data_IF_373845270662
#
_entry.id   IF_373845270662
#
_cell.length_a   1.000
_cell.length_b   1.000
_cell.length_c   1.000
_cell.angle_alpha   90.00
_cell.angle_beta   90.00
_cell.angle_gamma   90.00
#
_symmetry.space_group_name_H-M   'P 1'
#
loop_
_entity.id
_entity.type
_entity.pdbx_description
1 polymer ?
#
# COMPACT_ATOMS: atom_id res chain seq x y z
N UNK A 1 4.59 1.91 -32.36
CA UNK A 1 4.80 0.64 -31.73
C UNK A 1 3.97 0.02 -31.72
N UNK A 2 2.41 0.51 -31.60
CA UNK A 2 0.68 -0.57 -31.69
C UNK A 2 0.97 -0.54 -32.90
N UNK A 3 0.78 0.30 -33.81
CA UNK A 3 0.15 0.33 -35.38
C UNK A 3 1.50 -0.87 -36.19
N UNK A 4 2.49 -0.76 -35.95
CA UNK A 4 3.80 -1.87 -36.06
C UNK A 4 3.83 -3.17 -35.64
N UNK A 5 3.10 -3.78 -34.60
CA UNK A 5 3.41 -5.00 -33.73
C UNK A 5 0.99 -5.02 -34.27
N UNK A 6 0.73 -4.22 -34.65
CA UNK A 6 -0.70 -5.00 -35.03
C UNK A 6 -0.45 -5.35 -36.78
N UNK A 7 0.47 -4.40 -37.53
CA UNK A 7 0.59 -4.92 -39.03
C UNK A 7 1.47 -6.06 -38.74
N UNK A 8 2.66 -6.34 -38.10
CA UNK A 8 3.50 -7.60 -38.16
C UNK A 8 2.46 -8.54 -37.30
N UNK A 9 1.90 -8.64 -36.37
CA UNK A 9 0.76 -9.44 -36.02
C UNK A 9 -0.41 -9.87 -37.57
N UNK A 10 -0.90 -9.10 -38.23
CA UNK A 10 -1.14 -9.52 -39.09
C UNK A 10 -0.94 -10.12 -40.32
N UNK A 11 0.37 -10.05 -40.28
CA UNK A 11 1.36 -10.68 -41.46
C UNK A 11 1.78 -12.18 -41.03
N UNK A 12 1.87 -11.78 -39.57
CA UNK A 12 2.64 -13.42 -39.28
C UNK A 12 1.73 -14.41 -38.53
N UNK A 13 0.15 -13.99 -38.15
CA UNK A 13 -0.68 -14.68 -37.43
C UNK A 13 -2.25 -14.18 -37.99
N UNK A 14 -2.67 -13.60 -39.34
CA UNK A 14 -3.49 -13.13 -39.93
C UNK A 14 -4.65 -11.80 -39.04
N UNK A 15 -4.25 -12.19 -37.82
CA UNK A 15 -4.98 -11.12 -36.71
C UNK A 15 -4.29 -9.92 -36.26
N UNK A 16 -4.64 -8.60 -36.15
CA UNK A 16 -3.81 -7.71 -35.72
C UNK A 16 -3.54 -7.70 -34.05
N UNK A 17 -4.59 -8.66 -33.35
CA UNK A 17 -4.38 -8.53 -32.07
C UNK A 17 -3.83 -10.64 -31.76
N UNK A 18 -2.34 -10.14 -31.74
CA UNK A 18 -1.98 -11.50 -30.81
C UNK A 18 -1.60 -11.35 -29.72
N UNK A 19 -1.57 -11.56 -28.88
CA UNK A 19 -1.34 -11.45 -27.55
C UNK A 19 -0.39 -13.11 -26.94
N UNK A 20 0.97 -12.99 -26.74
CA UNK A 20 1.29 -14.17 -26.50
C UNK A 20 1.54 -14.52 -24.99
N UNK A 21 1.16 -13.55 -24.11
CA UNK A 21 0.52 -13.93 -22.95
C UNK A 21 -0.63 -14.25 -22.54
N UNK A 22 -1.67 -14.71 -23.20
CA UNK A 22 -3.04 -14.88 -23.28
C UNK A 22 -3.80 -16.28 -22.78
N UNK A 23 -2.42 -17.28 -22.94
CA UNK A 23 -2.79 -18.48 -21.49
C UNK A 23 -2.51 -18.08 -20.62
N UNK A 24 -1.54 -17.42 -20.14
CA UNK A 24 -1.41 -16.85 -19.11
C UNK A 24 -1.91 -16.06 -17.94
N UNK A 25 -2.95 -15.06 -19.06
CA UNK A 25 -3.72 -14.45 -18.60
C UNK A 25 -5.21 -14.79 -18.10
N UNK A 26 -5.61 -15.89 -19.02
CA UNK A 26 -6.81 -16.61 -18.93
C UNK A 26 -6.36 -17.74 -18.01
N UNK A 27 -5.82 -18.33 -17.45
CA UNK A 27 -5.29 -19.75 -16.83
C UNK A 27 -5.57 -18.95 -15.11
N UNK A 28 -5.74 -20.30 -14.43
CA UNK A 28 -6.93 -19.75 -13.00
C UNK A 28 -7.33 -18.57 -12.61
N UNK A 29 -8.45 -17.74 -13.67
CA UNK A 29 -9.18 -16.53 -13.25
C UNK A 29 -10.16 -17.08 -12.32
N UNK A 30 -10.87 -18.43 -12.76
CA UNK A 30 -12.13 -18.16 -12.05
C UNK A 30 -11.55 -18.87 -10.34
N UNK A 31 -10.86 -19.59 -10.69
CA UNK A 31 -10.11 -20.16 -9.04
C UNK A 31 -9.88 -19.28 -8.65
N UNK A 32 -9.37 -18.14 -9.05
CA UNK A 32 -8.43 -16.99 -8.68
C UNK A 32 -9.41 -15.84 -7.65
N UNK A 33 -10.66 -15.99 -8.64
CA UNK A 33 -11.28 -15.22 -8.22
C UNK A 33 -12.35 -15.19 -7.20
N UNK A 34 -12.73 -16.70 -7.20
CA UNK A 34 -13.61 -17.23 -6.13
C UNK A 34 -12.41 -17.08 -4.59
N UNK A 35 -11.23 -17.78 -4.77
CA UNK A 35 -10.07 -17.16 -3.54
C UNK A 35 -10.03 -16.14 -3.18
N UNK A 36 -10.34 -14.73 -3.75
CA UNK A 36 -10.24 -13.54 -3.77
C UNK A 36 -11.51 -13.41 -3.16
N UNK A 37 -12.74 -13.70 -3.40
CA UNK A 37 -13.84 -13.44 -2.49
C UNK A 37 -13.80 -13.64 -1.54
N UNK A 38 -13.08 -15.06 -1.45
CA UNK A 38 -13.01 -15.80 0.15
C UNK A 38 -12.19 -15.10 0.63
N UNK A 39 -11.11 -14.91 0.45
CA UNK A 39 -10.20 -13.56 1.21
C UNK A 39 -10.70 -12.47 1.64
N UNK A 40 -11.14 -11.58 0.77
CA UNK A 40 -12.35 -10.26 0.95
C UNK A 40 -13.19 -11.14 2.25
N UNK A 41 -14.05 -11.76 2.01
CA UNK A 41 -15.05 -12.39 3.09
C UNK A 41 -14.40 -12.38 4.29
N UNK A 42 -13.27 -12.97 4.51
CA UNK A 42 -12.72 -13.29 5.82
C UNK A 42 -12.19 -12.07 6.10
N UNK A 43 -12.16 -11.44 6.28
CA UNK A 43 -11.96 -9.74 6.21
C UNK A 43 -12.64 -9.35 7.40
N UNK A 44 -14.10 -9.13 6.96
CA UNK A 44 -15.29 -9.38 7.88
C UNK A 44 -15.52 -10.06 8.85
N UNK A 45 -14.43 -10.88 9.23
CA UNK A 45 -14.68 -11.40 10.69
C UNK A 45 -14.17 -10.58 11.39
N UNK A 46 -13.53 -9.31 11.42
CA UNK A 46 -13.14 -8.57 11.86
C UNK A 46 -13.87 -7.49 13.00
N UNK A 47 -15.16 -8.08 12.23
CA UNK A 47 -16.29 -7.08 12.92
C UNK A 47 -17.29 -7.85 14.06
N UNK A 48 -17.47 -9.03 13.59
CA UNK A 48 -17.95 -9.84 14.50
C UNK A 48 -16.62 -9.91 16.26
N UNK A 49 -15.93 -10.14 15.72
CA UNK A 49 -14.41 -9.85 16.89
C UNK A 49 -14.44 -8.42 17.57
N UNK A 50 -14.90 -7.60 17.03
CA UNK A 50 -15.25 -5.73 18.01
C UNK A 50 -16.28 -5.86 18.45
N UNK A 51 -17.10 -6.74 17.99
CA UNK A 51 -18.35 -6.86 18.63
C UNK A 51 -18.22 -7.89 19.96
N UNK A 52 -17.06 -8.52 20.22
CA UNK A 52 -17.16 -9.43 20.80
C UNK A 52 -15.83 -8.86 21.91
N UNK A 53 -15.02 -8.11 21.56
CA UNK A 53 -14.15 -6.95 22.04
C UNK A 53 -15.14 -5.93 22.98
N UNK A 54 -15.92 -5.75 22.44
CA UNK A 54 -16.82 -4.40 23.69
C UNK A 54 -17.63 -5.04 24.38
N UNK A 55 -18.22 -6.06 23.56
CA UNK A 55 -19.74 -6.44 24.90
C UNK A 55 -18.98 -7.78 25.95
N UNK A 56 -18.23 -8.24 25.73
CA UNK A 56 -17.55 -9.17 26.49
C UNK A 56 -16.99 -9.52 27.60
N UNK A 57 -16.33 -10.45 28.18
CA UNK A 57 -15.84 -10.55 29.38
C UNK A 57 -14.55 -9.51 29.41
N UNK A 58 -14.24 -9.31 30.35
CA UNK A 58 -12.98 -7.45 30.55
C UNK A 58 -11.73 -8.88 30.74
N UNK A 59 -11.78 -9.94 30.14
CA UNK A 59 -10.61 -10.04 29.45
C UNK A 59 -9.97 -10.04 28.49
N UNK A 60 -11.34 -10.31 27.17
CA UNK A 60 -11.15 -9.83 26.10
C UNK A 60 -11.33 -8.42 25.89
N UNK A 61 -11.20 -7.81 26.76
CA UNK A 61 -10.95 -6.35 26.22
C UNK A 61 -9.94 -5.97 25.43
N UNK A 62 -10.27 -5.07 24.35
CA UNK A 62 -8.91 -4.47 23.80
C UNK A 62 -7.59 -4.05 23.92
N UNK A 63 -7.49 -3.84 25.28
CA UNK A 63 -6.29 -3.19 25.86
C UNK A 63 -5.48 -4.31 26.69
N UNK A 64 -6.51 -5.44 26.52
CA UNK A 64 -6.04 -6.38 27.60
C UNK A 64 -5.16 -7.91 26.55
N UNK A 65 -5.87 -8.12 25.98
CA UNK A 65 -6.11 -9.22 24.95
C UNK A 65 -6.60 -9.23 24.00
N UNK A 66 -7.52 -8.64 23.16
CA UNK A 66 -8.45 -8.22 22.45
C UNK A 66 -7.00 -7.91 21.20
N UNK A 67 -6.23 -7.39 21.62
CA UNK A 67 -5.07 -6.69 20.72
C UNK A 67 -4.04 -7.73 20.36
N UNK A 68 -3.95 -8.31 21.19
CA UNK A 68 -2.59 -9.60 20.86
C UNK A 68 -3.78 -10.76 20.04
N UNK A 69 -4.75 -11.13 20.38
CA UNK A 69 -5.80 -12.10 19.54
C UNK A 69 -5.92 -11.76 18.16
N UNK A 70 -5.90 -10.25 17.84
CA UNK A 70 -6.30 -9.55 16.62
C UNK A 70 -5.14 -9.68 15.81
N UNK A 71 -4.12 -9.52 16.49
CA UNK A 71 -2.69 -9.48 15.73
C UNK A 71 -2.28 -10.85 15.16
N UNK A 72 -2.45 -11.62 16.03
CA UNK A 72 -1.85 -12.94 15.83
C UNK A 72 -3.10 -13.72 14.70
N UNK A 73 -4.16 -13.49 15.11
CA UNK A 73 -5.05 -13.59 14.12
C UNK A 73 -4.49 -13.61 12.32
N UNK A 74 -4.55 -11.85 12.52
CA UNK A 74 -3.92 -11.25 11.26
C UNK A 74 -3.03 -11.32 10.73
N UNK A 75 -2.00 -11.97 11.56
CA UNK A 75 -0.35 -12.95 11.08
C UNK A 75 -0.97 -14.29 10.78
N UNK A 76 -1.38 -15.12 11.06
CA UNK A 76 -1.74 -16.34 10.84
C UNK A 76 -3.05 -16.68 9.39
N UNK A 77 -3.63 -15.06 9.43
CA UNK A 77 -4.10 -14.98 7.95
C UNK A 77 -3.75 -14.30 7.15
N UNK A 78 -2.26 -13.45 6.75
CA UNK A 78 -0.85 -13.35 6.54
C UNK A 78 -0.73 -14.31 5.52
N UNK A 79 0.21 -15.04 6.42
CA UNK A 79 0.70 -16.35 6.41
C UNK A 79 0.04 -17.16 5.70
N UNK A 80 -1.27 -18.01 5.57
CA UNK A 80 -2.28 -18.49 5.31
C UNK A 80 -2.29 -18.32 3.94
N UNK A 81 -3.03 -16.79 3.30
CA UNK A 81 -3.25 -16.64 1.83
C UNK A 81 -1.91 -16.22 1.07
N UNK A 82 -0.71 -15.76 2.06
CA UNK A 82 0.43 -15.41 1.42
C UNK A 82 0.82 -17.12 0.80
N UNK A 83 0.81 -18.19 0.95
CA UNK A 83 0.53 -19.57 1.08
C UNK A 83 -0.14 -20.28 0.06
N UNK A 84 -0.99 -19.11 0.15
CA UNK A 84 -2.40 -20.06 -1.13
C UNK A 84 -1.98 -20.60 -2.63
N UNK A 85 -1.35 -19.65 -3.51
CA UNK A 85 -0.77 -19.42 -4.82
C UNK A 85 -0.25 -20.26 -5.07
N UNK A 86 0.68 -20.47 -3.62
CA UNK A 86 1.84 -21.49 -4.13
C UNK A 86 1.74 -22.98 -3.95
N UNK A 87 0.56 -23.73 -3.15
CA UNK A 87 -0.07 -24.53 -3.22
C UNK A 87 -0.60 -24.64 -4.40
N UNK A 88 -1.26 -23.88 -5.25
CA UNK A 88 -2.42 -24.04 -6.07
C UNK A 88 -1.67 -23.73 -7.60
N UNK A 89 -0.24 -23.84 -7.12
CA UNK A 89 0.87 -23.42 -8.43
C UNK A 89 0.40 -22.85 -9.33
N UNK A 90 0.46 -21.29 -9.14
CA UNK A 90 -0.65 -20.23 -9.68
C UNK A 90 0.33 -19.85 -11.31
N UNK A 91 -0.28 -19.22 -12.29
CA UNK A 91 0.07 -18.28 -12.75
C UNK A 91 0.91 -17.11 -12.35
N UNK A 92 2.18 -16.53 -12.47
CA UNK A 92 2.93 -15.40 -11.98
C UNK A 92 1.57 -13.81 -12.49
N UNK A 93 1.15 -14.08 -13.25
CA UNK A 93 0.13 -12.98 -13.48
C UNK A 93 -1.32 -12.89 -12.54
N UNK A 94 -1.75 -13.62 -11.94
CA UNK A 94 -2.59 -14.27 -10.70
C UNK A 94 -2.12 -14.09 -9.38
N UNK A 95 -1.06 -14.11 -9.66
CA UNK A 95 -0.07 -14.28 -8.53
C UNK A 95 0.36 -12.98 -7.73
N UNK A 96 0.77 -12.08 -9.16
CA UNK A 96 0.41 -10.57 -8.58
C UNK A 96 -0.46 -9.75 -7.83
N UNK A 97 -1.84 -9.99 -8.99
CA UNK A 97 -3.06 -9.66 -8.78
C UNK A 97 -3.06 -9.77 -7.16
N UNK A 98 -3.83 -11.33 -6.89
CA UNK A 98 -3.83 -12.00 -5.38
C UNK A 98 -3.26 -11.42 -4.14
N UNK A 99 -1.63 -11.42 -4.84
CA UNK A 99 -0.66 -10.89 -3.96
C UNK A 99 -0.83 -8.99 -3.47
N UNK A 100 -1.07 -8.50 -4.22
CA UNK A 100 -1.09 -7.26 -4.47
C UNK A 100 -2.50 -7.02 -3.57
N UNK A 101 -3.79 -7.36 -3.89
CA UNK A 101 -5.04 -7.66 -3.44
C UNK A 101 -5.13 -7.98 -1.93
N UNK A 102 -4.23 -9.04 -1.53
CA UNK A 102 -4.20 -9.83 -0.24
C UNK A 102 -3.49 -8.30 0.32
N UNK A 103 -2.38 -7.84 0.16
CA UNK A 103 -1.92 -6.46 0.87
C UNK A 103 -2.62 -5.61 1.09
N UNK A 104 -3.35 -5.13 0.19
CA UNK A 104 -4.15 -3.87 0.54
C UNK A 104 -5.45 -4.35 1.18
N UNK A 105 -5.99 -5.49 1.72
CA UNK A 105 -7.11 -6.13 2.46
C UNK A 105 -6.32 -6.54 4.01
N UNK A 106 -5.16 -6.89 4.03
CA UNK A 106 -4.84 -6.83 5.59
C UNK A 106 -4.61 -5.58 6.21
N UNK A 107 -4.29 -4.68 5.23
CA UNK A 107 -3.94 -3.14 6.11
C UNK A 107 -5.15 -2.29 6.26
N UNK A 108 -6.16 -3.00 5.28
CA UNK A 108 -7.96 -2.39 5.45
C UNK A 108 -8.29 -3.32 6.63
N UNK A 109 -7.87 -4.30 7.14
CA UNK A 109 -8.37 -5.21 8.06
C UNK A 109 -7.65 -4.72 9.24
N UNK A 110 -6.21 -4.29 9.28
CA UNK A 110 -5.73 -3.69 10.03
C UNK A 110 -6.13 -2.48 10.95
N UNK A 111 -6.26 -1.22 9.93
CA UNK A 111 -7.01 -0.17 10.49
C UNK A 111 -7.84 -0.16 10.44
N UNK A 112 -8.98 -1.04 10.04
CA UNK A 112 -10.18 -1.18 10.73
C UNK A 112 -10.34 -1.16 11.87
N UNK A 113 -9.63 -2.54 12.33
CA UNK A 113 -9.15 -3.20 13.92
C UNK A 113 -8.55 -2.60 14.69
N UNK A 114 -7.66 -1.90 14.46
CA UNK A 114 -6.68 -0.77 15.48
C UNK A 114 -7.45 0.21 15.82
N UNK A 115 -7.96 1.05 14.82
CA UNK A 115 -9.16 2.22 14.85
C UNK A 115 -10.17 1.89 15.62
N UNK A 116 -10.97 0.91 15.36
CA UNK A 116 -12.60 0.66 16.54
C UNK A 116 -12.21 0.07 17.58
N UNK A 117 -10.94 -0.79 18.17
CA UNK A 117 -10.26 -1.16 19.20
C UNK A 117 -9.83 0.31 20.13
N UNK A 118 -8.98 0.80 19.40
CA UNK A 118 -8.64 2.50 20.52
C UNK A 118 -9.88 3.38 20.50
N UNK A 119 -10.98 3.33 19.36
CA UNK A 119 -12.68 3.99 19.87
C UNK A 119 -13.46 2.91 20.93
N UNK A 120 -12.99 1.82 20.90
CA UNK A 120 -14.03 1.32 22.24
C UNK A 120 -13.35 0.93 23.52
N UNK A 121 -11.80 1.42 23.67
CA UNK A 121 -11.07 1.73 25.14
C UNK A 121 -11.34 2.96 25.28
N UNK A 122 -11.60 4.23 23.93
CA UNK A 122 -12.11 5.74 24.43
C UNK A 122 -13.28 5.81 25.08
N UNK A 123 -14.40 4.57 24.72
CA UNK A 123 -16.06 4.70 24.72
C UNK A 123 -15.89 3.96 26.47
N UNK A 124 -14.92 3.22 26.83
CA UNK A 124 -15.04 2.66 27.84
C UNK A 124 -14.39 3.64 28.75
N UNK A 125 -13.48 3.97 28.52
CA UNK A 125 -12.63 5.24 29.24
C UNK A 125 -14.31 6.52 29.86
N UNK A 126 -14.71 6.58 28.79
CA UNK A 126 -15.70 7.68 28.97
C UNK A 126 -16.88 7.18 30.18
N UNK A 127 -17.62 6.07 29.91
CA UNK A 127 -18.76 5.91 30.76
C UNK A 127 -17.98 5.03 31.97
N UNK A 128 -16.35 4.99 32.20
CA UNK A 128 -16.08 4.86 33.64
C UNK A 128 -15.61 6.30 34.13
N UNK A 129 -15.71 7.17 33.77
CA UNK A 129 -15.80 8.37 34.00
C UNK A 129 -17.29 9.34 34.50
N UNK A 130 -18.00 8.28 34.02
CA UNK A 130 -19.63 9.13 34.51
C UNK A 130 -19.61 8.22 35.96
N UNK A 131 -19.72 6.69 35.78
CA UNK A 131 -19.60 6.32 37.11
C UNK A 131 -18.07 6.12 37.85
N UNK A 132 -17.83 7.22 38.73
CA UNK A 132 -16.12 7.14 39.28
C UNK A 132 -15.79 6.20 40.34
N UNK A 133 -15.52 4.99 39.75
CA UNK A 133 -14.46 4.35 40.13
C UNK A 133 -13.29 4.67 41.02
N UNK A 134 -12.38 4.73 42.83
CA UNK A 134 -11.51 4.71 42.40
C UNK A 134 -10.30 4.20 42.03
N UNK A 135 -10.28 3.22 40.98
CA UNK A 135 -9.70 3.04 39.93
C UNK A 135 -9.63 3.53 37.95
N UNK A 136 -10.40 4.43 38.70
CA UNK A 136 -10.83 5.25 37.27
C UNK A 136 -9.62 5.86 36.52
N UNK A 137 -9.14 5.51 34.94
CA UNK A 137 -7.94 6.02 34.44
C UNK A 137 -8.26 7.80 34.31
N UNK A 138 -7.54 8.57 34.92
CA UNK A 138 -7.41 9.91 34.51
C UNK A 138 -6.42 10.54 33.15
N UNK A 139 -5.54 9.97 32.86
CA UNK A 139 -5.17 9.84 31.58
C UNK A 139 -5.64 10.46 30.49
N UNK A 140 -4.76 11.76 29.78
CA UNK A 140 -5.45 12.37 28.78
C UNK A 140 -5.90 12.08 27.72
N UNK A 141 -6.69 12.54 26.99
CA UNK A 141 -7.35 11.66 25.66
C UNK A 141 -6.42 11.47 24.56
N UNK A 142 -6.43 10.48 24.48
CA UNK A 142 -5.25 10.16 23.17
C UNK A 142 -6.13 10.05 21.61
N UNK A 143 -5.86 11.22 20.87
CA UNK A 143 -6.52 11.71 19.89
C UNK A 143 -5.59 10.28 18.59
N UNK A 144 -6.46 9.81 17.88
CA UNK A 144 -6.26 8.58 16.96
C UNK A 144 -5.21 9.35 16.15
N UNK A 145 -4.20 9.39 15.44
CA UNK A 145 -3.59 9.42 14.38
C UNK A 145 -4.49 10.13 13.08
N UNK A 146 -5.13 11.10 12.14
CA UNK A 146 -5.88 11.08 11.13
C UNK A 146 -4.67 11.05 9.75
N UNK A 147 -5.27 10.56 9.31
CA UNK A 147 -4.53 10.24 7.64
C UNK A 147 -4.22 11.95 7.03
N UNK A 148 -4.88 12.92 7.62
CA UNK A 148 -4.39 14.05 7.35
C UNK A 148 -3.43 14.86 8.08
N UNK A 149 -3.55 14.26 9.03
CA UNK A 149 -2.56 14.86 10.85
C UNK A 149 -1.25 15.12 10.02
N UNK A 150 -0.50 16.60 10.32
CA UNK A 150 0.82 16.77 9.30
C UNK A 150 1.98 15.91 11.06
N UNK A 151 3.28 15.54 10.21
CA UNK A 151 4.18 15.52 11.19
C UNK A 151 4.88 16.24 12.07
N UNK A 152 4.36 17.70 11.77
CA UNK A 152 4.67 18.62 12.86
C UNK A 152 3.08 18.95 13.97
N UNK A 153 1.98 18.60 13.63
CA UNK A 153 1.22 18.48 14.16
C UNK A 153 1.55 17.28 15.25
N UNK A 154 1.33 16.02 14.82
CA UNK A 154 1.68 15.02 16.11
C UNK A 154 3.02 15.00 17.01
N UNK A 155 4.13 15.79 16.23
CA UNK A 155 5.28 16.29 17.34
C UNK A 155 4.84 17.61 18.62
N UNK A 156 3.93 18.68 18.18
CA UNK A 156 3.19 19.32 18.94
C UNK A 156 2.26 18.71 19.79
N UNK A 157 1.24 17.75 18.98
CA UNK A 157 0.40 16.85 20.14
C UNK A 157 0.84 15.96 20.82
N UNK A 158 2.30 16.14 20.86
CA UNK A 158 3.07 15.10 22.25
C UNK A 158 3.85 16.02 23.14
N UNK A 159 4.06 17.04 22.40
CA UNK A 159 4.51 18.54 23.38
C UNK A 159 3.51 18.75 24.36
N UNK A 160 2.13 19.11 23.71
CA UNK A 160 1.18 19.49 24.22
C UNK A 160 0.43 18.27 25.04
N UNK A 161 0.57 17.32 25.03
CA UNK A 161 0.29 15.92 25.66
C UNK A 161 1.36 16.10 26.94
N UNK A 162 2.32 16.09 27.12
CA UNK A 162 3.47 16.38 28.49
C UNK A 162 2.33 17.82 29.59
N UNK A 163 2.58 18.92 28.42
CA UNK A 163 1.55 20.36 29.18
C UNK A 163 0.10 20.15 29.63
N UNK A 164 -0.40 18.93 29.39
CA UNK A 164 -1.74 18.33 29.16
C UNK A 164 -1.99 17.42 30.58
N UNK A 165 -0.96 17.23 31.32
CA UNK A 165 -1.23 16.44 32.64
C UNK A 165 -2.44 16.96 33.36
N UNK A 166 -2.49 18.54 33.84
CA UNK A 166 -2.98 19.04 34.63
C UNK A 166 -4.81 19.56 33.79
N UNK A 167 -5.32 18.88 33.01
CA UNK A 167 -6.76 18.90 32.40
C UNK A 167 -7.82 18.31 33.07
N UNK A 168 -8.89 19.29 33.46
CA UNK A 168 -10.11 19.15 34.64
C UNK A 168 -10.85 17.72 34.02
N UNK A 169 -11.51 17.11 34.77
CA UNK A 169 -12.37 15.94 33.99
C UNK A 169 -13.34 16.35 33.44
N UNK A 170 -14.04 17.54 33.44
CA UNK A 170 -14.91 17.83 32.19
C UNK A 170 -14.21 18.02 31.57
N UNK A 171 -12.85 18.63 31.08
CA UNK A 171 -12.14 18.35 29.90
C UNK A 171 -11.46 17.46 29.32
N UNK A 172 -11.61 16.64 30.03
CA UNK A 172 -10.98 15.25 29.79
C UNK A 172 -12.38 14.54 28.98
N UNK A 173 -13.53 14.64 29.63
CA UNK A 173 -14.68 13.98 29.30
C UNK A 173 -15.14 14.29 27.60
N UNK A 174 -15.42 15.95 27.22
CA UNK A 174 -15.59 16.55 26.09
C UNK A 174 -14.38 16.06 25.05
N UNK A 175 -13.10 15.42 25.45
CA UNK A 175 -11.64 15.35 24.85
C UNK A 175 -12.55 13.93 24.11
N UNK A 176 -12.39 13.05 25.33
CA UNK A 176 -12.74 11.76 25.14
C UNK A 176 -14.51 12.01 23.89
N UNK A 177 -15.29 12.39 24.11
CA UNK A 177 -16.51 12.20 23.37
C UNK A 177 -16.39 12.52 22.01
N UNK A 178 -15.88 13.93 21.83
CA UNK A 178 -15.36 14.30 20.75
C UNK A 178 -14.41 13.27 19.70
N UNK A 179 -13.71 12.32 20.12
CA UNK A 179 -13.00 11.04 19.62
C UNK A 179 -14.01 10.23 19.19
N UNK A 180 -14.58 10.46 20.09
CA UNK A 180 -15.89 9.20 19.52
C UNK A 180 -17.07 9.48 18.42
N UNK A 181 -17.02 10.53 18.09
CA UNK A 181 -17.94 11.25 16.89
C UNK A 181 -17.04 11.64 15.86
N UNK A 182 -18.00 11.14 14.66
CA UNK A 182 -16.88 11.62 13.48
C UNK A 182 -16.59 13.06 13.25
N UNK A 183 -15.63 13.22 12.41
CA UNK A 183 -15.72 15.21 12.16
C UNK A 183 -16.75 15.67 11.21
N UNK A 184 -17.24 14.64 10.92
CA UNK A 184 -18.60 15.35 9.92
C UNK A 184 -19.88 15.26 10.74
N UNK A 185 -19.86 14.95 12.03
CA UNK A 185 -20.92 14.75 12.91
C UNK A 185 -21.88 13.57 12.51
N UNK A 186 -21.80 12.99 11.45
CA UNK A 186 -22.81 12.47 10.70
C UNK A 186 -23.35 10.75 11.71
N UNK A 187 -22.15 10.15 11.96
CA UNK A 187 -22.12 8.56 12.96
C UNK A 187 -21.06 9.15 14.13
N UNK A 188 -21.85 8.08 15.07
CA UNK A 188 -21.18 7.94 16.46
C UNK A 188 -20.64 6.58 16.94
N UNK A 189 -19.86 6.48 17.18
CA UNK A 189 -19.36 5.08 17.92
C UNK A 189 -19.62 4.58 18.72
N UNK A 190 -20.85 3.35 19.06
CA UNK A 190 -20.72 2.28 18.30
C UNK A 190 -21.26 2.35 17.07
N UNK A 191 -22.37 3.06 16.62
CA UNK A 191 -23.16 2.68 15.65
C UNK A 191 -22.80 2.45 14.16
N UNK A 192 -21.27 2.99 13.88
CA UNK A 192 -20.64 2.52 12.67
C UNK A 192 -20.19 1.06 12.75
N UNK A 193 -20.41 -0.41 14.03
CA UNK A 193 -20.11 -1.44 13.70
C UNK A 193 -21.72 -2.42 12.60
N UNK A 194 -21.59 -1.99 11.77
CA UNK A 194 -22.29 -2.75 10.42
C UNK A 194 -21.47 -2.91 9.88
N UNK A 195 -22.50 -4.15 8.94
CA UNK A 195 -21.73 -4.71 7.54
C UNK A 195 -21.74 -3.85 6.59
N UNK A 196 -22.87 -2.47 7.02
CA UNK A 196 -22.72 -2.01 5.56
C UNK A 196 -21.44 -0.69 5.55
N UNK A 197 -21.34 -0.75 6.96
CA UNK A 197 -20.13 0.80 7.19
C UNK A 197 -18.54 -0.19 6.25
N UNK A 198 -19.11 -1.48 6.83
CA UNK A 198 -17.72 -2.12 6.39
C UNK A 198 -17.48 -2.64 5.05
N UNK A 199 -18.88 -2.75 4.47
CA UNK A 199 -18.39 -3.24 2.95
C UNK A 199 -18.23 -1.86 2.24
N UNK A 200 -18.49 -0.69 2.86
CA UNK A 200 -18.25 0.66 1.95
C UNK A 200 -16.75 0.96 2.22
N UNK A 201 -16.41 0.65 3.40
CA UNK A 201 -15.06 1.11 3.32
C UNK A 201 -13.92 0.04 2.62
N UNK A 202 -14.47 -1.44 2.25
CA UNK A 202 -13.69 -2.28 1.83
C UNK A 202 -13.68 -1.98 0.11
N UNK A 203 -14.71 -0.95 -0.16
CA UNK A 203 -14.65 -0.84 -1.28
C UNK A 203 -14.19 0.57 -1.70
N UNK A 204 -13.97 1.57 -0.75
CA UNK A 204 -13.43 2.99 -0.67
C UNK A 204 -12.12 2.92 -0.93
N UNK A 205 -11.43 3.50 -2.18
CA UNK A 205 -9.68 3.24 -2.74
C UNK A 205 -8.80 4.12 -1.15
N UNK A 206 -9.35 3.72 -0.02
CA UNK A 206 -8.04 4.15 1.14
C UNK A 206 -8.21 3.02 1.93
N UNK A 207 -6.62 3.26 2.36
CA UNK A 207 -6.00 2.08 3.33
C UNK A 207 -6.69 2.24 4.46
N UNK A 208 -6.86 3.58 5.40
CA UNK A 208 -6.79 3.98 6.47
C UNK A 208 -8.68 3.96 6.35
N UNK A 209 -8.86 3.39 7.63
CA UNK A 209 -10.11 3.22 8.28
C UNK A 209 -10.92 4.87 9.13
N UNK A 210 -11.63 5.09 8.90
CA UNK A 210 -12.31 6.25 9.39
C UNK A 210 -13.82 6.37 9.62
N UNK A 211 -14.60 6.88 10.80
CA UNK A 211 -15.91 6.55 11.10
C UNK A 211 -16.85 6.71 9.68
N UNK A 212 -16.39 8.04 9.48
CA UNK A 212 -16.86 8.42 8.14
C UNK A 212 -16.08 9.27 7.05
N UNK A 213 -16.30 9.61 5.95
CA UNK A 213 -15.51 9.72 4.73
C UNK A 213 -16.41 10.97 3.77
N UNK A 214 -15.49 11.92 3.55
CA UNK A 214 -16.38 12.96 2.86
C UNK A 214 -16.81 12.44 1.50
N UNK A 215 -17.85 12.73 1.65
CA UNK A 215 -18.68 12.37 -0.54
C UNK A 215 -18.79 13.60 -1.19
N UNK A 216 -18.82 13.19 -2.15
CA UNK A 216 -19.37 13.61 -3.49
C UNK A 216 -20.89 13.53 -3.64
N UNK A 217 -22.06 14.44 -4.12
CA UNK A 217 -23.19 14.36 -3.95
C UNK A 217 -23.65 13.89 -4.88
N UNK A 218 -23.24 13.79 -6.00
CA UNK A 218 -23.83 12.80 -7.64
C UNK A 218 -22.36 11.76 -7.85
N UNK A 219 -22.91 10.83 -7.93
CA UNK A 219 -21.88 10.09 -9.20
C UNK A 219 -22.58 9.83 -10.44
N UNK A 220 -21.16 10.53 -11.37
CA UNK A 220 -20.83 10.57 -12.49
C UNK A 220 -20.43 8.97 -13.62
N UNK A 221 -21.26 8.61 -14.43
CA UNK A 221 -21.26 7.36 -14.51
C UNK A 221 -20.38 7.46 -15.87
N UNK A 222 -20.53 8.60 -16.72
CA UNK A 222 -19.46 9.41 -17.99
C UNK A 222 -17.55 9.37 -17.35
N UNK A 223 -17.35 9.36 -16.25
CA UNK A 223 -16.36 9.75 -15.51
C UNK A 223 -16.07 8.01 -15.28
N UNK A 224 -16.67 7.44 -14.16
CA UNK A 224 -16.69 5.57 -14.39
C UNK A 224 -15.96 5.21 -15.63
N UNK A 225 -17.15 5.36 -16.90
CA UNK A 225 -16.86 4.82 -18.20
C UNK A 225 -15.85 5.26 -19.08
N UNK A 226 -15.21 6.23 -18.92
CA UNK A 226 -13.57 6.52 -19.28
C UNK A 226 -12.59 6.21 -18.66
N UNK A 227 -12.69 6.18 -17.39
CA UNK A 227 -11.81 5.91 -16.77
C UNK A 227 -12.03 3.48 -16.49
N UNK A 228 -12.59 3.37 -16.28
CA UNK A 228 -12.81 2.02 -16.98
C UNK A 228 -12.32 1.43 -18.42
N UNK A 229 -12.41 2.52 -19.38
CA UNK A 229 -12.08 2.16 -20.83
C UNK A 229 -10.28 2.26 -21.08
N UNK A 230 -10.07 3.68 -19.90
CA UNK A 230 -8.74 4.04 -20.21
C UNK A 230 -7.92 2.66 -19.39
N UNK A 231 -8.21 1.77 -17.99
CA UNK A 231 -8.05 0.67 -17.26
C UNK A 231 -7.47 -0.37 -18.71
N UNK A 232 -8.96 -0.59 -19.44
CA UNK A 232 -8.36 -1.69 -20.69
C UNK A 232 -7.11 -1.47 -21.44
N UNK A 233 -7.23 -0.05 -21.91
CA UNK A 233 -6.17 0.72 -22.91
C UNK A 233 -4.90 0.65 -22.40
N UNK A 234 -4.61 0.88 -21.34
CA UNK A 234 -3.25 1.01 -20.89
C UNK A 234 -2.94 -0.81 -20.52
N UNK A 235 -3.97 -1.17 -20.07
CA UNK A 235 -3.26 -3.35 -19.49
C UNK A 235 -3.40 -3.09 -21.05
N UNK A 236 -3.65 -3.05 -22.10
CA UNK A 236 -3.49 -3.97 -23.47
C UNK A 236 -1.79 -3.06 -24.03
N UNK A 237 -1.49 -1.74 -23.64
CA UNK A 237 -0.62 -0.88 -24.15
C UNK A 237 0.62 -1.84 -23.19
N UNK A 238 0.39 -2.17 -21.91
CA UNK A 238 1.08 -3.26 -20.98
C UNK A 238 1.72 -4.35 -21.94
N UNK A 239 1.08 -4.85 -22.22
CA UNK A 239 0.95 -6.38 -22.70
C UNK A 239 1.76 -5.84 -24.16
N UNK A 240 1.50 -5.03 -24.73
CA UNK A 240 2.46 -5.01 -26.44
C UNK A 240 3.86 -4.43 -25.65
N UNK A 241 4.08 -3.70 -24.69
CA UNK A 241 5.43 -2.73 -24.25
C UNK A 241 6.12 -4.66 -23.66
N UNK A 242 5.49 -5.00 -22.92
CA UNK A 242 5.96 -6.57 -22.31
C UNK A 242 6.57 -7.08 -23.73
N UNK A 243 5.68 -7.87 -24.34
CA UNK A 243 6.25 -8.85 -25.31
C UNK A 243 6.78 -8.40 -26.60
N UNK A 244 6.97 -6.88 -27.07
CA UNK A 244 8.02 -6.79 -27.76
C UNK A 244 8.78 -6.29 -27.61
N UNK A 245 9.56 -5.59 -26.39
CA UNK A 245 10.80 -5.12 -25.70
C UNK A 245 11.25 -5.54 -24.92
N UNK A 246 10.20 -6.01 -23.58
CA UNK A 246 10.82 -6.73 -22.24
C UNK A 246 10.91 -8.04 -22.36
N UNK A 247 10.12 -9.07 -23.03
CA UNK A 247 10.47 -10.20 -23.07
C UNK A 247 11.41 -11.18 -24.22
N UNK A 248 11.81 -10.45 -25.41
CA UNK A 248 12.84 -10.64 -26.20
C UNK A 248 13.99 -9.89 -25.94
N UNK A 249 14.18 -9.42 -25.10
CA UNK A 249 15.67 -8.78 -24.54
C UNK A 249 15.71 -9.77 -23.52
N UNK A 250 15.04 -9.94 -22.93
CA UNK A 250 15.31 -10.97 -21.19
C UNK A 250 15.62 -12.70 -22.07
N UNK A 251 14.83 -13.15 -22.88
CA UNK A 251 15.01 -14.53 -23.27
C UNK A 251 16.44 -14.62 -24.11
N UNK A 252 16.94 -13.58 -25.06
CA UNK A 252 17.72 -13.24 -25.27
C UNK A 252 19.49 -13.26 -24.72
N UNK A 253 18.86 -12.29 -23.28
CA UNK A 253 20.16 -12.15 -22.85
C UNK A 253 20.51 -13.49 -21.16
N UNK A 254 19.04 -14.37 -21.09
CA UNK A 254 19.23 -15.81 -20.42
C UNK A 254 19.83 -16.48 -21.65
N UNK A 255 19.60 -16.86 -22.48
CA UNK A 255 20.68 -17.56 -23.44
C UNK A 255 21.77 -17.09 -23.43
N UNK A 256 22.24 -15.83 -23.79
CA UNK A 256 24.05 -15.12 -23.68
C UNK A 256 24.59 -15.44 -22.48
N UNK A 257 23.58 -15.64 -20.95
CA UNK A 257 24.34 -15.29 -19.74
C UNK A 257 24.16 -16.69 -20.15
N UNK A 258 24.02 -17.90 -20.20
CA UNK A 258 23.89 -19.45 -19.79
C UNK A 258 24.88 -19.90 -20.46
N UNK A 259 25.42 -19.04 -21.69
CA UNK A 259 26.80 -19.61 -22.64
C UNK A 259 28.37 -19.40 -22.14
N UNK A 260 28.08 -18.02 -21.40
CA UNK A 260 29.29 -17.42 -20.76
C UNK A 260 30.60 -18.30 -19.97
N UNK A 261 31.64 -18.14 -20.38
CA UNK A 261 32.59 -18.68 -20.02
C UNK A 261 33.35 -17.65 -19.04
N UNK A 262 32.93 -16.43 -18.73
CA UNK A 262 34.05 -15.48 -17.62
C UNK A 262 33.00 -14.33 -17.52
N UNK A 263 33.06 -14.75 -16.04
CA UNK A 263 32.70 -13.21 -14.96
C UNK A 263 32.33 -12.06 -15.76
N UNK A 264 33.55 -11.74 -16.22
CA UNK A 264 33.57 -10.41 -16.57
C UNK A 264 32.38 -10.51 -17.81
N UNK A 265 32.12 -11.19 -18.72
CA UNK A 265 31.35 -11.47 -19.90
C UNK A 265 29.96 -11.28 -19.42
N UNK A 266 29.90 -11.97 -18.05
CA UNK A 266 28.21 -12.06 -17.65
C UNK A 266 27.95 -10.10 -16.99
N UNK A 267 28.90 -10.20 -16.36
CA UNK A 267 28.82 -8.41 -15.93
C UNK A 267 28.24 -7.18 -17.07
N UNK A 268 28.94 -8.00 -18.45
CA UNK A 268 28.81 -7.14 -19.46
C UNK A 268 27.64 -7.23 -20.27
N UNK A 269 26.98 -8.81 -20.12
CA UNK A 269 25.77 -8.96 -20.60
C UNK A 269 24.52 -8.39 -19.81
N UNK A 270 25.04 -8.92 -18.70
CA UNK A 270 23.94 -7.77 -17.67
C UNK A 270 23.56 -6.29 -17.67
N UNK A 271 24.91 -5.44 -17.74
CA UNK A 271 24.74 -4.35 -18.14
C UNK A 271 24.33 -3.43 -19.31
N UNK A 272 24.51 -4.68 -20.09
CA UNK A 272 23.95 -4.68 -21.70
C UNK A 272 21.83 -4.68 -21.81
N UNK A 273 21.98 -6.02 -20.73
CA UNK A 273 20.83 -5.85 -20.63
C UNK A 273 19.62 -4.79 -19.62
N UNK A 274 20.36 -4.32 -18.78
CA UNK A 274 19.93 -3.33 -18.25
C UNK A 274 19.30 -2.14 -19.08
N UNK A 275 20.65 -2.02 -19.55
CA UNK A 275 20.71 -0.43 -20.51
C UNK A 275 19.30 -0.92 -21.47
N UNK A 276 19.14 -2.01 -21.97
CA UNK A 276 18.02 -2.11 -22.98
C UNK A 276 16.75 -2.16 -22.52
N UNK A 277 16.94 -2.14 -21.12
CA UNK A 277 15.64 -2.40 -20.69
C UNK A 277 15.15 -0.98 -19.83
N UNK A 278 15.83 0.06 -19.55
CA UNK A 278 15.72 1.47 -19.18
C UNK A 278 14.53 1.92 -19.32
N UNK A 279 14.17 2.22 -21.16
CA UNK A 279 12.83 2.64 -21.61
C UNK A 279 11.98 1.97 -21.49
N UNK A 280 11.41 0.68 -21.60
CA UNK A 280 10.32 0.11 -21.86
C UNK A 280 10.09 0.04 -20.42
N UNK A 281 10.99 -0.51 -18.99
CA UNK A 281 10.87 -0.42 -17.97
C UNK A 281 9.87 1.07 -17.55
N UNK A 282 10.59 1.59 -17.95
CA UNK A 282 9.85 3.15 -17.43
C UNK A 282 8.46 3.63 -17.87
N UNK A 283 8.26 3.24 -19.02
CA UNK A 283 7.02 3.02 -19.81
C UNK A 283 6.12 2.68 -19.28
N UNK A 284 6.43 0.99 -18.75
CA UNK A 284 5.45 0.29 -17.96
C UNK A 284 5.25 0.82 -16.22
N UNK A 285 6.16 1.15 -15.87
CA UNK A 285 6.21 1.69 -14.33
C UNK A 285 5.54 2.80 -14.29
N UNK A 286 5.39 4.09 -15.33
CA UNK A 286 4.17 4.90 -15.63
C UNK A 286 3.24 4.34 -16.12
N UNK A 287 2.81 3.94 -17.28
CA UNK A 287 1.62 2.60 -17.23
C UNK A 287 0.79 2.54 -16.15
N UNK A 288 1.50 1.27 -15.17
CA UNK A 288 0.92 1.43 -13.77
C UNK A 288 0.44 1.84 -12.94
N UNK A 289 1.09 2.95 -12.75
CA UNK A 289 0.98 4.27 -11.94
C UNK A 289 -0.59 4.50 -12.48
N UNK A 290 -0.57 4.87 -13.68
CA UNK A 290 -2.01 5.49 -14.05
C UNK A 290 -2.96 4.79 -14.24
N UNK A 291 -2.67 3.27 -14.05
CA UNK A 291 -3.77 2.38 -14.46
C UNK A 291 -4.00 2.08 -12.85
N UNK A 292 -3.36 2.34 -12.10
CA UNK A 292 -3.86 1.91 -10.40
C UNK A 292 -4.15 3.37 -9.83
N UNK A 293 -3.49 4.39 -9.66
CA UNK A 293 -3.63 5.79 -8.90
C UNK A 293 -4.54 6.35 -9.43
N UNK A 294 -4.64 6.86 -11.10
CA UNK A 294 -5.46 7.54 -11.68
C UNK A 294 -6.98 7.26 -12.15
N UNK A 295 -6.89 5.61 -12.95
CA UNK A 295 -8.12 5.01 -13.44
C UNK A 295 -9.25 4.37 -12.33
N UNK A 296 -8.16 3.11 -11.89
CA UNK A 296 -8.35 2.26 -10.73
C UNK A 296 -9.10 2.89 -9.36
N UNK A 297 -8.46 3.54 -8.54
CA UNK A 297 -9.34 4.44 -7.59
C UNK A 297 -9.34 5.04 -7.74
N UNK A 298 -9.81 5.88 -8.91
CA UNK A 298 -10.38 6.97 -9.31
C UNK A 298 -12.23 6.19 -9.97
N UNK A 299 -11.66 5.29 -10.74
CA UNK A 299 -13.25 4.94 -10.78
C UNK A 299 -14.32 4.39 -9.32
N UNK A 300 -13.54 3.31 -8.47
CA UNK A 300 -13.79 3.38 -7.31
C UNK A 300 -14.50 4.30 -6.26
N UNK A 301 -13.37 5.73 -6.45
CA UNK A 301 -13.84 6.65 -5.54
C UNK A 301 -15.17 7.07 -6.34
N UNK A 302 -15.56 7.27 -7.62
CA UNK A 302 -16.31 7.67 -8.38
C UNK A 302 -17.77 6.79 -7.53
N UNK A 303 -17.85 5.36 -8.25
CA UNK A 303 -18.52 4.07 -7.80
C UNK A 303 -19.17 4.68 -5.85
N UNK A 304 -17.65 4.60 -5.16
CA UNK A 304 -18.16 4.99 -3.45
C UNK A 304 -18.72 6.23 -3.09
N UNK A 305 -18.73 7.66 -4.25
CA UNK A 305 -18.85 8.60 -4.04
C UNK A 305 -17.77 9.34 -3.07
N UNK A 306 -16.49 8.81 -2.85
CA UNK A 306 -15.56 8.97 -2.10
C UNK A 306 -15.09 10.44 -2.42
N UNK A 307 -14.79 11.42 -1.46
CA UNK A 307 -14.28 12.95 -2.07
C UNK A 307 -12.60 13.17 -1.62
N UNK A 308 -12.47 12.11 -1.28
CA UNK A 308 -10.66 11.91 -1.02
C UNK A 308 -10.53 11.64 -2.20
N UNK A 309 -9.64 11.99 -3.01
CA UNK A 309 -8.90 12.11 -4.49
C UNK A 309 -7.50 11.93 -4.50
N UNK A 310 -7.07 12.40 -3.11
CA UNK A 310 -5.60 12.54 -3.42
C UNK A 310 -4.82 11.62 -3.14
N UNK A 311 -4.83 10.65 -4.24
CA UNK A 311 -4.39 9.57 -3.77
C UNK A 311 -2.69 9.45 -4.46
N UNK A 312 -2.47 10.67 -5.29
CA UNK A 312 -0.65 10.93 -5.47
C UNK A 312 -0.38 12.22 -5.47
N UNK A 313 0.64 12.93 -5.26
CA UNK A 313 0.67 14.32 -5.70
C UNK A 313 1.75 14.67 -7.20
N UNK A 314 2.45 15.36 -7.13
CA UNK A 314 3.38 15.72 -8.31
C UNK A 314 4.99 15.24 -7.63
N UNK A 315 4.68 14.03 -7.87
CA UNK A 315 5.67 13.07 -7.34
C UNK A 315 7.17 13.10 -8.18
N UNK A 316 6.67 13.92 -9.56
CA UNK A 316 7.94 13.70 -10.90
C UNK A 316 8.81 14.95 -10.49
N UNK A 317 8.03 15.81 -9.63
CA UNK A 317 9.17 16.74 -9.29
C UNK A 317 9.76 16.70 -8.20
N UNK A 318 9.92 15.34 -7.03
CA UNK A 318 10.54 15.07 -6.18
C UNK A 318 11.84 15.43 -6.37
N UNK A 319 12.50 15.64 -4.85
CA UNK A 319 13.97 15.90 -5.27
C UNK A 319 14.80 14.76 -4.60
N UNK A 320 14.39 14.12 -3.48
CA UNK A 320 15.05 12.92 -2.63
C UNK A 320 13.83 11.83 -2.64
N UNK A 321 14.36 10.91 -2.23
CA UNK A 321 13.53 9.60 -2.37
C UNK A 321 12.42 9.51 -1.69
N UNK A 322 12.87 10.66 0.11
CA UNK A 322 11.81 10.40 0.91
C UNK A 322 10.24 11.10 0.30
N UNK A 323 10.50 12.35 -0.47
CA UNK A 323 9.96 13.04 -0.94
C UNK A 323 9.28 12.32 -1.96
N UNK A 324 9.49 11.68 -2.66
CA UNK A 324 8.77 10.43 -3.86
C UNK A 324 7.85 9.73 -3.03
N UNK A 325 8.78 8.89 -1.68
CA UNK A 325 8.24 7.87 -0.91
C UNK A 325 6.55 8.50 -0.37
N UNK A 326 6.00 9.59 -0.31
CA UNK A 326 5.20 10.31 0.30
C UNK A 326 4.37 11.01 -0.60
N UNK A 327 4.76 11.23 -1.81
CA UNK A 327 3.52 11.59 -3.15
C UNK A 327 3.49 10.96 -3.82
N UNK A 328 4.11 9.68 -4.01
CA UNK A 328 3.95 8.74 -5.00
C UNK A 328 2.69 7.59 -5.02
N UNK A 329 2.32 7.14 -3.58
CA UNK A 329 1.13 6.52 -3.12
C UNK A 329 0.79 6.75 -1.68
N UNK A 330 -0.28 7.56 -1.87
CA UNK A 330 -0.59 8.50 -0.42
C UNK A 330 -1.52 7.46 0.37
N UNK A 331 -2.19 6.87 -0.29
CA UNK A 331 -2.93 6.04 0.86
C UNK A 331 -1.89 4.88 1.47
N UNK A 332 -1.00 4.53 1.03
CA UNK A 332 0.00 3.41 1.55
C UNK A 332 1.14 4.15 2.48
N UNK A 333 1.53 5.54 1.91
CA UNK A 333 2.25 6.37 2.85
C UNK A 333 1.55 7.12 4.41
N UNK A 334 0.04 6.86 4.08
CA UNK A 334 -0.75 7.14 5.47
C UNK A 334 -0.85 6.24 6.21
N UNK A 335 -1.04 5.25 5.51
CA UNK A 335 -0.95 3.69 6.43
C UNK A 335 0.30 3.25 7.37
N UNK A 336 1.71 3.76 6.58
CA UNK A 336 2.60 3.61 7.42
C UNK A 336 2.96 4.72 8.04
N UNK A 337 2.50 5.80 7.77
CA UNK A 337 2.59 6.79 9.20
C UNK A 337 1.70 6.82 10.09
N UNK A 338 0.31 6.42 10.12
CA UNK A 338 -0.80 5.98 10.90
C UNK A 338 -0.73 4.75 11.69
N UNK A 339 -0.14 4.03 11.10
CA UNK A 339 -0.35 2.23 12.20
C UNK A 339 1.08 2.07 12.25
N UNK A 340 2.47 2.44 11.59
CA UNK A 340 4.16 1.68 12.02
C UNK A 340 4.31 2.93 12.38
N UNK A 341 4.57 4.24 11.91
CA UNK A 341 5.41 5.43 12.52
C UNK A 341 5.34 5.70 13.22
N UNK A 342 4.16 6.42 13.63
CA UNK A 342 3.25 6.84 14.71
C UNK A 342 2.99 5.97 16.12
N UNK A 343 2.68 4.42 16.06
CA UNK A 343 3.05 3.44 16.81
C UNK A 343 4.81 3.26 17.41
N UNK A 344 5.75 3.11 16.29
CA UNK A 344 6.99 3.17 16.74
C UNK A 344 7.81 4.44 17.21
N UNK A 345 6.70 5.50 16.87
CA UNK A 345 7.59 7.20 17.67
C UNK A 345 7.13 7.25 19.17
N UNK A 346 6.00 6.71 19.59
CA UNK A 346 5.40 6.88 21.18
C UNK A 346 6.69 6.10 21.81
N UNK A 347 7.86 5.13 21.55
CA UNK A 347 8.75 4.48 22.46
C UNK A 347 9.95 4.48 21.51
N UNK A 348 10.23 5.19 20.80
CA UNK A 348 11.44 5.22 19.64
C UNK A 348 11.95 6.68 19.41
N UNK A 349 13.09 6.88 19.00
CA UNK A 349 13.84 7.95 17.95
C UNK A 349 13.04 8.17 17.20
N UNK A 350 12.93 9.65 16.57
CA UNK A 350 12.78 9.95 14.73
C UNK A 350 13.53 8.95 13.92
N UNK A 351 14.98 8.87 13.90
CA UNK A 351 15.58 8.20 12.93
C UNK A 351 15.50 6.62 13.39
N UNK A 352 15.14 6.21 14.20
CA UNK A 352 14.87 4.77 14.45
C UNK A 352 13.28 4.34 14.17
N UNK A 353 12.43 5.12 14.53
CA UNK A 353 10.98 5.11 13.73
C UNK A 353 10.87 5.06 12.21
N UNK A 354 11.56 6.00 11.72
CA UNK A 354 11.66 6.10 10.06
C UNK A 354 12.28 5.15 9.49
N UNK A 355 13.47 4.35 10.36
CA UNK A 355 14.16 3.06 9.56
C UNK A 355 13.09 1.64 9.74
N UNK A 356 12.58 1.59 10.93
CA UNK A 356 11.48 0.68 11.23
C UNK A 356 10.54 0.38 10.20
N UNK A 357 9.88 2.25 9.42
CA UNK A 357 8.99 2.27 8.43
C UNK A 357 9.55 1.64 7.24
N UNK A 358 10.81 2.31 7.05
CA UNK A 358 11.30 1.71 5.82
C UNK A 358 11.74 -0.39 5.82
N UNK A 359 11.73 -0.18 6.94
CA UNK A 359 12.30 -1.90 7.02
C UNK A 359 10.79 -2.86 6.95
N UNK A 360 10.20 -2.08 6.97
CA UNK A 360 8.54 -2.56 6.92
C UNK A 360 8.18 -2.98 5.51
N UNK A 361 8.23 -1.55 5.26
CA UNK A 361 8.32 -1.39 3.64
C UNK A 361 9.15 -2.30 2.43
N UNK A 362 10.29 -2.14 2.86
CA UNK A 362 10.90 -3.47 2.56
C UNK A 362 11.16 -4.63 2.47
N UNK A 363 10.49 -5.21 3.24
CA UNK A 363 10.27 -6.59 3.46
C UNK A 363 8.65 -6.93 2.85
N UNK A 364 8.10 -5.94 3.02
CA UNK A 364 6.65 -6.19 2.16
C UNK A 364 6.85 -5.87 0.74
N UNK A 365 7.88 -5.03 0.40
CA UNK A 365 8.21 -5.60 -1.38
C UNK A 365 9.02 -6.29 -1.53
N UNK A 366 9.92 -7.44 -1.15
CA UNK A 366 10.40 -8.17 -0.84
C UNK A 366 9.39 -9.46 -0.94
N UNK A 367 8.39 -9.68 -0.03
CA UNK A 367 7.35 -10.54 -0.28
C UNK A 367 6.40 -10.66 -1.81
N UNK A 368 6.37 -9.43 -2.05
CA UNK A 368 5.79 -9.12 -3.55
C UNK A 368 6.84 -9.64 -4.24
N UNK A 369 8.03 -8.94 -4.39
CA UNK A 369 8.66 -9.72 -5.27
C UNK A 369 8.52 -11.22 -5.51
N UNK A 370 9.09 -11.91 -3.79
CA UNK A 370 9.03 -13.69 -3.90
C UNK A 370 7.67 -13.99 -4.25
N UNK A 371 6.62 -13.44 -3.82
CA UNK A 371 5.81 -13.87 -4.76
C UNK A 371 5.29 -13.87 -6.56
N UNK A 372 6.25 -13.06 -6.92
CA UNK A 372 5.97 -12.79 -7.96
C UNK A 372 6.95 -14.02 -8.96
N UNK A 373 8.00 -13.80 -8.30
CA UNK A 373 8.99 -14.92 -8.95
C UNK A 373 9.46 -16.23 -8.32
N UNK A 374 8.66 -16.70 -7.48
CA UNK A 374 8.08 -17.50 -7.13
C UNK A 374 9.85 -17.95 -5.94
N UNK A 375 10.57 -16.80 -6.01
CA UNK A 375 12.01 -17.26 -5.47
C UNK A 375 12.59 -15.82 -4.18
N UNK A 376 12.84 -15.82 -3.32
CA UNK A 376 12.97 -15.04 -2.09
C UNK A 376 14.74 -15.12 -2.41
N UNK A 377 15.23 -13.81 -2.84
CA UNK A 377 16.07 -13.43 -3.01
C UNK A 377 17.16 -12.20 -2.24
N UNK A 378 16.29 -11.23 -2.02
CA UNK A 378 16.61 -10.14 -1.12
C UNK A 378 17.14 -8.75 -1.70
N UNK A 379 17.61 -9.01 -2.90
CA UNK A 379 17.74 -7.80 -4.08
C UNK A 379 17.39 -6.31 -4.11
N UNK A 380 15.51 -7.14 -3.95
CA UNK A 380 14.43 -5.96 -3.92
C UNK A 380 14.19 -5.77 -2.36
N UNK A 381 14.61 -6.18 -1.13
CA UNK A 381 15.03 -5.66 0.10
C UNK A 381 15.98 -4.78 -0.25
N UNK A 382 17.16 -5.20 -0.40
CA UNK A 382 18.76 -4.23 -0.33
C UNK A 382 18.25 -3.18 -0.76
N UNK A 383 18.16 -3.19 -2.50
CA UNK A 383 17.80 -2.12 -2.65
C UNK A 383 16.86 -0.89 -2.72
N UNK A 384 16.17 -0.78 -1.56
CA UNK A 384 14.89 -0.41 -0.97
C UNK A 384 15.70 -0.33 -0.14
N UNK A 385 16.53 -0.72 0.95
CA UNK A 385 16.97 -0.07 2.28
C UNK A 385 18.20 1.15 1.66
N UNK A 386 18.70 0.35 0.47
CA UNK A 386 19.77 1.23 0.02
C UNK A 386 19.31 2.75 -0.86
N UNK A 387 17.84 3.13 -0.36
CA UNK A 387 17.28 4.22 -1.05
C UNK A 387 17.71 5.17 0.37
N UNK A 388 17.97 5.09 1.68
CA UNK A 388 17.92 5.40 3.09
C UNK A 388 19.59 6.10 2.95
N UNK A 389 20.63 5.75 2.55
CA UNK A 389 21.67 5.79 2.49
C UNK A 389 22.05 7.18 1.00
N UNK A 390 21.15 6.54 0.17
CA UNK A 390 21.60 7.68 -1.48
C UNK A 390 20.86 8.78 -0.49
N UNK A 391 19.48 8.99 0.36
CA UNK A 391 19.04 10.33 1.07
C UNK A 391 19.84 10.78 1.81
N UNK A 392 20.76 10.53 2.65
CA UNK A 392 21.30 10.92 3.14
C UNK A 392 22.87 11.48 2.21
N UNK A 393 23.11 10.74 1.48
CA UNK A 393 23.85 11.61 0.47
C UNK A 393 23.44 13.02 -0.36
N UNK A 394 22.27 12.86 -0.87
CA UNK A 394 21.29 13.98 -1.34
C UNK A 394 21.21 14.76 -0.52
N UNK A 395 21.05 14.92 0.76
CA UNK A 395 20.94 15.90 2.15
C UNK A 395 22.11 16.62 2.41
N UNK A 396 23.36 16.44 1.41
CA UNK A 396 24.73 16.89 1.82
C UNK A 396 24.50 18.23 1.57
N UNK A 397 24.67 19.40 2.45
CA UNK A 397 24.51 20.80 2.30
C UNK A 397 25.23 21.58 0.64
N UNK A 398 26.04 20.76 0.06
CA UNK A 398 26.66 20.91 -1.20
C UNK A 398 25.67 20.87 -2.22
N UNK A 399 24.79 19.92 -1.61
CA UNK A 399 24.04 18.54 -2.68
C UNK A 399 22.38 19.48 -2.46
N UNK A 400 22.85 19.78 -1.84
CA UNK A 400 20.89 19.70 -1.22
C UNK A 400 20.32 21.41 -2.28
N UNK A 401 21.89 21.95 -2.13
CA UNK A 401 21.22 23.56 -2.99
C UNK A 401 20.98 23.23 -4.00
N UNK A 402 21.83 22.45 -4.54
CA UNK A 402 20.93 22.01 -6.48
C UNK A 402 20.01 21.54 -6.77
N UNK A 403 18.81 21.88 -6.68
CA UNK A 403 17.50 21.36 -6.77
C UNK A 403 17.35 20.53 -7.67
N UNK A 404 18.03 21.59 -9.21
CA UNK A 404 17.77 20.51 -10.58
C UNK A 404 18.87 19.16 -10.34
N UNK A 405 19.63 19.06 -9.82
CA UNK A 405 21.03 17.90 -9.73
C UNK A 405 20.11 17.51 -8.95
N UNK A 406 19.49 17.32 -7.91
CA UNK A 406 18.95 16.44 -7.22
C UNK A 406 17.34 15.60 -7.66
N UNK A 407 16.83 16.67 -8.81
CA UNK A 407 15.52 15.95 -9.39
C UNK A 407 16.30 14.64 -10.69
N UNK A 408 17.57 14.98 -11.06
CA UNK A 408 18.13 14.60 -12.14
C UNK A 408 18.80 12.78 -11.47
N UNK A 409 19.25 13.34 -10.16
CA UNK A 409 19.74 11.91 -9.55
C UNK A 409 18.92 10.86 -9.12
N UNK A 410 17.55 11.48 -8.94
CA UNK A 410 16.49 10.85 -8.49
C UNK A 410 16.06 10.09 -9.63
N UNK A 411 15.48 10.95 -10.80
CA UNK A 411 15.15 10.32 -11.83
C UNK A 411 16.17 9.34 -12.67
N UNK A 412 17.56 9.45 -12.58
CA UNK A 412 18.34 8.18 -13.08
C UNK A 412 18.77 7.44 -12.25
N UNK A 413 18.42 7.60 -10.81
CA UNK A 413 18.28 6.33 -9.81
C UNK A 413 16.98 5.48 -9.82
N UNK A 414 15.94 6.22 -10.75
CA UNK A 414 14.59 5.72 -10.75
C UNK A 414 14.66 4.25 -11.95
N UNK A 415 15.28 5.14 -12.82
CA UNK A 415 15.33 4.81 -14.38
C UNK A 415 16.00 3.10 -14.44
N UNK A 416 17.65 2.98 -13.45
CA UNK A 416 18.43 2.37 -13.49
C UNK A 416 18.08 1.17 -12.03
N UNK A 417 17.19 1.72 -11.43
CA UNK A 417 16.99 0.78 -10.03
C UNK A 417 15.13 -0.11 -10.75
N UNK A 418 15.07 0.10 -11.57
CA UNK A 418 13.42 -0.39 -11.66
C UNK A 418 14.16 -1.10 -12.92
N UNK A 419 14.50 -0.86 -13.65
CA UNK A 419 15.59 -2.12 -14.98
C UNK A 419 16.53 -3.12 -14.06
N UNK A 420 17.34 -2.51 -13.33
CA UNK A 420 18.01 -3.37 -12.51
C UNK A 420 17.94 -4.61 -11.83
N UNK A 421 16.77 -4.25 -11.24
CA UNK A 421 15.20 -5.38 -9.76
C UNK A 421 15.50 -6.22 -11.01
N UNK A 422 14.56 -5.73 -12.36
CA UNK A 422 13.82 -6.86 -13.11
C UNK A 422 14.87 -7.52 -13.48
N UNK A 423 15.85 -7.32 -14.29
CA UNK A 423 17.27 -8.34 -14.52
C UNK A 423 17.76 -9.25 -13.37
N UNK A 424 17.79 -8.71 -12.39
CA UNK A 424 18.38 -9.29 -11.37
C UNK A 424 17.36 -10.25 -10.42
N UNK A 425 16.17 -10.11 -10.76
CA UNK A 425 14.79 -11.29 -10.22
C UNK A 425 14.61 -12.06 -11.75
N UNK A 426 15.02 -11.73 -12.66
CA UNK A 426 14.43 -12.90 -13.56
C UNK A 426 15.77 -13.49 -14.16
N UNK A 427 16.73 -13.23 -14.00
CA UNK A 427 18.12 -13.53 -15.11
C UNK A 427 19.50 -14.25 -14.42
N UNK A 428 19.18 -13.75 -12.84
CA UNK A 428 20.40 -14.18 -11.56
C UNK A 428 18.92 -15.02 -11.17
#
# INVERSE_FOLDING_TARGET
>A
MVITTALRNIREFGYPLSMRQRATFTQNIWEMGISDLIMASTTALSLPFHLIYKNGPKFLQWDRSGMWIQSVGQLLWLVFWTGWPFVRNWTWTAQVFFTLHLLALFMKMHSYAFYNGHLSVTERRLRELDEPSPSTDKNPAVKYPSSHTHLNEMVQQEEERETARRSSVGQLRQELAEELVSPLGGVTYPQNLTLYNYIDYLCCPTLCYEIEYPRTAKRSYMEIFYKTLAVFGCVFLLTVISDEFIIPTLDESAIRLQKQQNWQDGALIFAETVSRLLWPFMLIFLLVFLVIFEYLCGAFAEITRFADRQFYSDWWNSLDWLEFSREWNIPVHNFFRRHVYSASRTTMSRPVATFITFLISSLAHELVMGCITRKFRGYGFVAMMMQMPIVLFQRLPFIRRRKLLNNVLFWCSMVLGLSMICALYVLV
#
